data_IF_394066063146
#
_entry.id   IF_394066063146
#
_cell.length_a   1.000
_cell.length_b   1.000
_cell.length_c   1.000
_cell.angle_alpha   90.00
_cell.angle_beta   90.00
_cell.angle_gamma   90.00
#
_symmetry.space_group_name_H-M   'P 1'
#
loop_
_entity.id
_entity.type
_entity.pdbx_description
1 polymer ?
#
# COMPACT_ATOMS: atom_id res chain seq x y z
N UNK A 1 -25.03 30.53 -7.46
CA UNK A 1 -25.10 29.16 -6.33
C UNK A 1 -24.32 27.73 -6.91
N UNK A 2 -23.34 27.72 -7.10
CA UNK A 2 -23.18 26.71 -7.63
C UNK A 2 -22.16 25.63 -6.95
N UNK A 3 -22.35 24.39 -6.58
CA UNK A 3 -21.95 23.32 -6.16
C UNK A 3 -21.05 22.47 -7.12
N UNK A 4 -19.61 22.43 -6.85
CA UNK A 4 -18.73 22.11 -8.08
C UNK A 4 -18.36 20.65 -6.96
N UNK A 5 -19.14 19.44 -7.65
CA UNK A 5 -18.45 18.34 -7.54
C UNK A 5 -17.00 18.22 -8.07
N UNK A 6 -16.16 17.95 -7.35
CA UNK A 6 -14.77 17.24 -7.83
C UNK A 6 -14.85 16.20 -7.81
N UNK A 7 -15.31 15.49 -8.81
CA UNK A 7 -15.28 13.78 -9.53
C UNK A 7 -13.21 13.43 -9.04
N UNK A 8 -12.62 13.20 -8.25
CA UNK A 8 -11.27 12.86 -8.33
C UNK A 8 -11.43 11.90 -9.74
N UNK A 9 -10.77 12.25 -11.13
CA UNK A 9 -10.85 11.15 -12.70
C UNK A 9 -9.30 10.37 -12.30
N UNK A 10 -9.61 9.51 -11.93
CA UNK A 10 -8.59 8.10 -12.05
C UNK A 10 -7.85 8.24 -13.59
N UNK A 11 -6.76 8.49 -13.32
CA UNK A 11 -5.92 8.37 -15.21
C UNK A 11 -5.86 6.91 -14.92
N UNK A 12 -6.56 6.03 -15.55
CA UNK A 12 -5.49 4.93 -16.76
C UNK A 12 -5.14 4.68 -17.14
N UNK A 13 -3.32 4.66 -17.15
CA UNK A 13 -2.94 3.75 -17.86
C UNK A 13 -3.09 2.67 -18.79
N UNK A 14 -3.59 2.62 -19.71
CA UNK A 14 -3.37 1.23 -20.49
C UNK A 14 -2.02 1.13 -21.72
N UNK A 15 -1.27 0.10 -21.61
CA UNK A 15 -0.20 -0.06 -22.38
C UNK A 15 -0.62 -1.17 -22.97
N UNK A 16 -1.08 -1.00 -24.68
CA UNK A 16 -1.30 -1.73 -25.51
C UNK A 16 0.02 -1.97 -26.10
N UNK A 17 -0.10 -3.12 -26.10
CA UNK A 17 1.33 -4.34 -27.29
C UNK A 17 0.60 -4.32 -28.31
N UNK A 18 0.96 -3.79 -29.09
CA UNK A 18 0.50 -4.18 -31.01
C UNK A 18 2.46 -4.23 -31.46
N UNK A 19 2.06 -5.05 -32.49
CA UNK A 19 3.12 -5.46 -33.17
C UNK A 19 4.49 -4.42 -33.50
N UNK A 20 4.33 -3.01 -33.58
CA UNK A 20 4.97 -1.92 -33.83
C UNK A 20 4.90 -0.80 -33.43
N UNK A 21 4.00 -0.97 -32.54
CA UNK A 21 3.92 0.89 -31.23
C UNK A 21 3.98 -0.03 -29.75
N UNK A 22 4.88 0.85 -28.74
CA UNK A 22 4.52 0.69 -27.71
C UNK A 22 3.73 2.47 -28.03
N UNK A 23 2.33 2.37 -27.75
CA UNK A 23 1.81 3.07 -27.31
C UNK A 23 0.86 3.24 -26.05
N UNK A 24 1.77 4.31 -25.37
CA UNK A 24 1.23 4.52 -24.14
C UNK A 24 0.27 5.72 -24.52
N UNK A 25 -1.42 5.14 -24.09
CA UNK A 25 -2.52 5.93 -24.19
C UNK A 25 -2.53 6.49 -22.79
N UNK A 26 -1.99 7.59 -22.64
CA UNK A 26 -2.58 8.36 -21.17
C UNK A 26 -3.77 8.93 -21.61
N UNK A 27 -4.91 9.20 -20.44
CA UNK A 27 -6.38 9.36 -20.94
C UNK A 27 -6.32 10.64 -20.98
N UNK A 28 -7.26 11.24 -22.34
CA UNK A 28 -7.50 12.40 -22.94
C UNK A 28 -8.23 13.62 -21.47
N UNK A 29 -8.18 13.14 -20.24
CA UNK A 29 -8.72 14.10 -19.06
C UNK A 29 -7.87 14.71 -18.83
N UNK A 30 -8.13 15.79 -17.82
CA UNK A 30 -8.21 16.68 -17.12
C UNK A 30 -6.32 16.50 -16.60
N UNK A 31 -6.48 15.35 -16.13
CA UNK A 31 -5.29 15.03 -15.20
C UNK A 31 -4.17 14.02 -16.32
N UNK A 32 -4.75 13.17 -17.16
CA UNK A 32 -3.65 12.73 -18.20
C UNK A 32 -3.23 13.97 -19.05
N UNK A 33 -3.50 14.99 -19.01
CA UNK A 33 -2.90 16.08 -19.67
C UNK A 33 -1.79 17.40 -19.14
N UNK A 34 -2.44 16.65 -17.58
CA UNK A 34 -1.40 17.36 -16.41
C UNK A 34 -0.12 16.89 -16.52
N UNK A 35 -0.02 15.66 -16.52
CA UNK A 35 1.09 14.00 -15.95
C UNK A 35 1.52 14.48 -17.07
N UNK A 36 1.12 14.84 -18.54
CA UNK A 36 1.67 14.74 -19.98
C UNK A 36 2.92 16.21 -19.68
N UNK A 37 1.94 17.30 -19.36
CA UNK A 37 3.10 18.43 -19.16
C UNK A 37 3.89 18.01 -18.23
N UNK A 38 4.15 16.96 -17.11
CA UNK A 38 4.85 17.20 -16.43
C UNK A 38 6.44 16.16 -16.72
N UNK A 39 5.95 15.58 -17.85
CA UNK A 39 7.62 14.65 -18.31
C UNK A 39 8.46 15.58 -19.26
N UNK A 40 9.03 14.67 -18.17
CA UNK A 40 10.46 15.81 -19.34
C UNK A 40 11.22 14.46 -20.06
N UNK A 41 11.74 14.71 -21.23
CA UNK A 41 11.71 13.82 -22.32
C UNK A 41 13.26 13.46 -22.35
N UNK A 42 13.97 12.35 -22.56
CA UNK A 42 15.37 12.22 -22.94
C UNK A 42 15.79 11.34 -24.10
N UNK A 43 16.79 11.63 -24.85
CA UNK A 43 16.49 10.29 -26.07
C UNK A 43 18.21 10.30 -25.81
N UNK A 44 18.26 8.29 -26.27
CA UNK A 44 19.22 7.92 -26.14
C UNK A 44 19.46 6.14 -26.37
N UNK A 45 20.57 6.37 -27.18
CA UNK A 45 20.40 4.89 -28.15
C UNK A 45 19.01 4.45 -28.50
N UNK A 46 18.35 5.15 -29.48
CA UNK A 46 17.27 4.74 -29.94
C UNK A 46 15.47 4.95 -29.59
N UNK A 47 15.67 4.75 -27.66
CA UNK A 47 14.98 4.72 -26.72
C UNK A 47 15.05 6.41 -26.36
N UNK A 48 13.56 6.98 -26.68
CA UNK A 48 12.81 8.16 -25.75
C UNK A 48 12.35 7.31 -24.59
N UNK A 49 12.77 8.16 -23.07
CA UNK A 49 12.84 8.10 -22.10
C UNK A 49 12.00 8.95 -21.35
N UNK A 50 10.37 8.90 -20.85
CA UNK A 50 9.93 9.94 -20.16
C UNK A 50 10.07 10.03 -18.64
N UNK A 51 10.12 11.14 -18.61
CA UNK A 51 10.68 10.76 -16.95
C UNK A 51 9.84 11.79 -15.83
N UNK A 52 9.20 11.65 -14.96
CA UNK A 52 8.14 12.30 -13.85
C UNK A 52 8.47 12.09 -12.68
N UNK A 53 9.33 13.71 -12.39
CA UNK A 53 9.74 13.65 -11.19
C UNK A 53 10.52 12.97 -10.43
N UNK A 54 11.43 12.64 -11.25
CA UNK A 54 12.70 11.41 -11.07
C UNK A 54 11.64 10.47 -10.43
N UNK A 55 10.61 9.67 -10.94
CA UNK A 55 10.22 8.83 -9.67
C UNK A 55 9.39 7.29 -11.09
N UNK A 56 9.20 8.13 -12.13
CA UNK A 56 8.56 7.07 -13.24
C UNK A 56 9.24 6.95 -14.81
N UNK A 57 9.74 5.97 -15.06
CA UNK A 57 10.11 5.56 -16.29
C UNK A 57 9.68 5.24 -17.33
N UNK A 58 8.93 5.80 -18.41
CA UNK A 58 8.45 5.14 -19.38
C UNK A 58 9.54 5.19 -21.07
N UNK A 59 9.51 4.34 -21.63
CA UNK A 59 10.33 4.12 -22.71
C UNK A 59 9.86 3.61 -24.17
N UNK A 60 10.35 4.15 -25.01
CA UNK A 60 9.59 4.21 -26.39
C UNK A 60 10.51 3.72 -27.09
N UNK A 61 10.68 2.29 -27.78
CA UNK A 61 12.30 2.35 -28.31
C UNK A 61 12.28 2.29 -30.47
N UNK A 62 12.59 2.78 -31.03
CA UNK A 62 13.04 3.29 -32.21
C UNK A 62 13.55 2.80 -32.89
N UNK A 63 13.70 0.77 -32.92
CA UNK A 63 13.69 -0.02 -33.69
C UNK A 63 13.35 -1.24 -33.75
N UNK A 64 11.98 -1.89 -34.79
CA UNK A 64 11.37 -2.59 -34.85
C UNK A 64 12.51 -4.10 -34.72
N UNK A 65 12.06 -4.24 -33.08
CA UNK A 65 12.95 -5.45 -32.78
C UNK A 65 11.90 -7.20 -32.76
N UNK A 66 11.51 -7.71 -33.58
CA UNK A 66 10.88 -8.73 -33.67
C UNK A 66 10.44 -9.08 -31.98
N UNK A 67 9.21 -9.63 -31.71
CA UNK A 67 8.58 -9.45 -30.41
C UNK A 67 9.25 -10.07 -29.46
N UNK A 68 9.95 -9.50 -28.40
CA UNK A 68 10.96 -10.20 -27.82
C UNK A 68 10.00 -10.37 -26.37
N UNK A 69 9.56 -11.63 -26.33
CA UNK A 69 9.06 -11.82 -24.60
C UNK A 69 9.67 -11.06 -24.04
N UNK A 70 8.64 -9.68 -23.35
CA UNK A 70 8.83 -8.66 -22.76
C UNK A 70 8.72 -9.22 -20.94
N UNK A 71 9.37 -9.74 -20.62
CA UNK A 71 9.50 -10.52 -19.37
C UNK A 71 9.66 -8.98 -18.09
N UNK A 72 8.49 -9.08 -17.26
CA UNK A 72 9.25 -8.50 -16.19
C UNK A 72 10.53 -8.47 -15.56
N UNK A 73 11.02 -7.60 -15.25
CA UNK A 73 12.70 -7.37 -14.54
C UNK A 73 12.00 -7.36 -13.59
N UNK A 74 12.29 -9.11 -12.67
CA UNK A 74 12.53 -9.20 -11.10
C UNK A 74 13.58 -8.31 -10.30
N UNK A 75 13.04 -7.23 -9.49
CA UNK A 75 13.96 -6.57 -9.45
C UNK A 75 14.67 -7.02 -8.44
N UNK A 76 13.38 -7.64 -7.25
CA UNK A 76 14.13 -8.35 -5.91
C UNK A 76 14.96 -9.85 -6.39
N UNK A 77 15.43 -9.99 -7.70
CA UNK A 77 16.16 -10.78 -7.70
C UNK A 77 17.92 -10.17 -7.63
N UNK A 78 17.53 -9.19 -7.43
CA UNK A 78 19.26 -8.38 -6.75
C UNK A 78 18.91 -7.79 -5.58
N UNK A 79 19.82 -8.52 -4.37
CA UNK A 79 19.72 -8.27 -2.86
C UNK A 79 20.54 -6.93 -2.71
N UNK A 80 20.53 -6.09 -3.74
CA UNK A 80 20.62 -4.55 -3.26
C UNK A 80 19.80 -3.30 -3.58
N UNK A 81 18.37 -3.93 -3.58
CA UNK A 81 17.50 -3.33 -3.86
C UNK A 81 16.73 -1.91 -2.86
N UNK A 82 16.39 -3.16 -2.16
CA UNK A 82 15.64 -2.79 -0.41
C UNK A 82 17.17 -2.97 0.56
N UNK A 83 17.18 -2.08 2.05
CA UNK A 83 17.69 -1.35 2.17
C UNK A 83 17.87 -3.29 3.61
N UNK A 84 18.71 -2.64 4.80
CA UNK A 84 19.48 -3.63 5.80
C UNK A 84 17.43 -4.31 6.39
N UNK A 85 17.47 -5.21 6.43
CA UNK A 85 15.75 -5.45 7.63
C UNK A 85 14.84 -5.60 6.35
N UNK A 86 15.21 -5.17 5.29
CA UNK A 86 13.81 -4.86 4.44
C UNK A 86 13.42 -6.22 3.43
N UNK A 87 12.15 -6.31 3.30
CA UNK A 87 12.23 -7.30 2.15
C UNK A 87 11.37 -6.75 0.75
N UNK A 88 12.19 -7.51 -0.69
CA UNK A 88 11.28 -6.72 -1.83
C UNK A 88 9.91 -7.28 -2.27
N UNK A 89 9.51 -6.86 -2.62
CA UNK A 89 8.22 -7.69 -3.19
C UNK A 89 8.12 -7.00 -4.41
N UNK A 90 8.22 -7.82 -5.59
CA UNK A 90 8.02 -7.54 -7.14
C UNK A 90 6.68 -8.03 -7.27
N UNK A 91 6.76 -6.57 -8.32
CA UNK A 91 5.17 -6.58 -9.07
C UNK A 91 5.81 -6.43 -10.51
N UNK A 92 4.70 -6.44 -11.31
CA UNK A 92 4.58 -6.44 -13.01
C UNK A 92 5.41 -4.76 -13.50
N UNK A 93 6.34 -4.43 -13.95
CA UNK A 93 7.19 -3.36 -14.04
C UNK A 93 7.26 -2.73 -12.77
N UNK A 94 7.32 -3.15 -11.52
CA UNK A 94 8.14 -2.18 -10.40
C UNK A 94 8.28 -3.50 -9.35
N UNK A 95 9.10 -2.55 -7.91
CA UNK A 95 9.06 -3.28 -6.84
C UNK A 95 8.72 -2.59 -5.53
N UNK A 96 8.68 -2.83 -4.38
CA UNK A 96 8.26 -2.21 -3.37
C UNK A 96 9.32 -3.02 -2.24
N UNK A 97 9.94 -2.27 -1.17
CA UNK A 97 10.18 -2.36 0.09
C UNK A 97 9.84 -2.35 1.41
N UNK A 98 9.62 -3.69 1.85
CA UNK A 98 8.87 -3.26 3.19
C UNK A 98 9.64 -3.68 4.38
N UNK A 99 9.67 -3.06 5.66
CA UNK A 99 10.19 -3.71 7.01
C UNK A 99 9.60 -5.20 7.19
N UNK A 100 10.93 -6.10 7.66
CA UNK A 100 10.53 -7.28 7.82
C UNK A 100 10.41 -7.55 9.22
N UNK A 101 10.16 -6.94 10.01
CA UNK A 101 10.15 -7.10 11.39
C UNK A 101 8.41 -6.05 11.78
N UNK A 102 7.55 -6.89 13.18
CA UNK A 102 6.50 -6.38 12.96
C UNK A 102 6.79 -4.83 13.51
N UNK A 103 5.80 -4.27 13.74
CA UNK A 103 5.62 -2.88 14.45
C UNK A 103 7.12 -1.59 13.76
N UNK A 104 7.08 -2.46 12.69
CA UNK A 104 7.88 -1.39 11.47
C UNK A 104 7.19 -0.78 10.61
N UNK A 105 7.32 0.48 9.81
CA UNK A 105 6.50 0.81 8.73
C UNK A 105 7.91 1.78 7.86
N UNK A 106 8.73 1.35 6.64
CA UNK A 106 9.01 2.40 5.73
C UNK A 106 9.08 3.55 5.42
N UNK A 107 9.58 4.34 5.55
CA UNK A 107 9.88 5.82 5.27
C UNK A 107 9.94 5.84 3.89
N UNK A 108 9.71 7.80 3.43
CA UNK A 108 9.88 8.10 1.91
C UNK A 108 11.16 8.33 2.25
N UNK A 109 12.18 8.22 2.95
CA UNK A 109 13.49 8.09 3.00
C UNK A 109 14.36 6.56 2.52
N UNK A 110 13.23 5.84 2.95
CA UNK A 110 13.88 4.10 2.42
C UNK A 110 14.35 3.02 4.20
N UNK A 111 13.65 4.06 4.95
CA UNK A 111 14.35 3.95 6.13
C UNK A 111 13.25 3.05 7.40
N UNK A 112 13.41 1.84 7.94
CA UNK A 112 12.75 1.15 8.60
C UNK A 112 12.88 2.36 10.35
N UNK A 113 11.28 2.53 10.43
CA UNK A 113 10.99 3.19 11.64
C UNK A 113 10.04 2.36 12.65
N UNK A 114 10.17 2.00 14.19
CA UNK A 114 9.42 1.97 15.08
C UNK A 114 8.08 2.62 14.78
N UNK A 115 6.74 1.83 15.00
CA UNK A 115 5.38 2.36 14.96
C UNK A 115 4.49 1.55 16.09
N UNK A 116 3.55 1.96 16.38
CA UNK A 116 2.12 1.68 16.86
C UNK A 116 1.14 1.10 15.63
N UNK A 117 0.84 -0.40 15.49
CA UNK A 117 0.18 -0.62 14.42
C UNK A 117 -1.62 -1.49 14.55
N UNK A 118 -2.33 -0.66 14.03
CA UNK A 118 -3.71 -1.48 14.18
C UNK A 118 -4.10 -1.57 12.99
N UNK A 119 -5.20 -2.70 12.93
CA UNK A 119 -5.49 -3.34 11.81
C UNK A 119 -7.02 -3.15 11.27
N UNK A 120 -7.27 -2.15 9.99
CA UNK A 120 -8.92 -1.68 9.64
C UNK A 120 -9.35 -2.78 8.83
N UNK A 121 -10.31 -3.48 8.56
CA UNK A 121 -11.01 -4.03 7.56
C UNK A 121 -11.99 -3.39 6.93
N UNK A 122 -12.02 -3.15 5.90
CA UNK A 122 -13.44 -2.19 5.27
C UNK A 122 -14.27 -3.47 4.29
N UNK A 123 -14.91 -3.06 3.51
CA UNK A 123 -15.84 -3.92 2.65
C UNK A 123 -16.45 -2.75 1.19
N UNK A 124 -15.55 -2.40 0.09
CA UNK A 124 -15.48 -1.80 -0.76
C UNK A 124 -16.93 -2.49 -1.71
N UNK A 125 -17.77 -1.72 -1.95
CA UNK A 125 -19.07 -1.93 -3.28
C UNK A 125 -19.34 -1.51 -3.96
N UNK A 126 -18.78 -0.40 -4.62
CA UNK A 126 -18.90 0.32 -5.88
C UNK A 126 -17.57 -0.10 -6.89
N UNK A 127 -16.87 -1.26 -6.89
CA UNK A 127 -15.97 -1.93 -8.13
C UNK A 127 -15.97 -2.93 -9.15
N UNK A 128 -18.15 -3.17 -8.80
CA UNK A 128 -18.24 -3.65 -9.53
C UNK A 128 -18.10 -5.89 -9.01
N UNK A 129 -18.20 -6.50 -10.17
CA UNK A 129 -17.40 -7.36 -9.75
C UNK A 129 -16.25 -7.92 -9.07
N UNK A 130 -15.74 -8.85 -8.22
CA UNK A 130 -14.58 -9.28 -7.71
C UNK A 130 -13.72 -9.67 -8.96
N UNK A 131 -12.70 -9.03 -8.88
CA UNK A 131 -11.49 -9.70 -9.83
C UNK A 131 -10.70 -10.44 -9.01
N UNK A 132 -10.04 -11.69 -9.76
CA UNK A 132 -10.02 -12.75 -9.07
C UNK A 132 -7.81 -12.43 -8.62
N UNK A 133 -7.42 -12.26 -9.69
CA UNK A 133 -6.41 -10.86 -9.82
C UNK A 133 -5.98 -10.31 -8.35
N UNK A 134 -7.24 -10.08 -7.70
CA UNK A 134 -6.80 -9.01 -5.98
C UNK A 134 -6.42 -10.43 -5.30
N UNK A 135 -6.57 -11.60 -5.40
CA UNK A 135 -6.31 -12.55 -5.08
C UNK A 135 -4.52 -12.63 -4.57
N UNK A 136 -3.70 -12.31 -5.98
CA UNK A 136 -2.28 -12.38 -6.55
C UNK A 136 -1.80 -11.16 -5.86
N UNK A 137 -0.83 -11.47 -4.79
CA UNK A 137 -0.18 -10.15 -3.65
C UNK A 137 0.34 -9.25 -4.79
N UNK A 138 1.42 -10.06 -5.82
CA UNK A 138 2.00 -9.63 -7.00
C UNK A 138 1.60 -9.04 -8.17
N UNK A 139 0.46 -8.69 -8.30
CA UNK A 139 -0.35 -8.63 -9.38
C UNK A 139 -0.80 -7.43 -9.67
N UNK A 140 -0.51 -6.61 -10.91
CA UNK A 140 -0.78 -5.25 -11.84
C UNK A 140 -2.30 -4.99 -10.63
N UNK A 141 -3.11 -5.47 -10.73
CA UNK A 141 -4.56 -4.40 -10.54
C UNK A 141 -4.66 -4.97 -9.14
N UNK A 142 -3.99 -5.79 -8.01
CA UNK A 142 -3.50 -5.83 -6.61
C UNK A 142 -2.62 -4.08 -6.25
N UNK A 143 -1.64 -4.24 -6.97
CA UNK A 143 -0.74 -2.70 -6.80
C UNK A 143 -1.79 -1.71 -6.85
N UNK A 144 -2.39 -1.69 -7.83
CA UNK A 144 -2.97 -0.35 -8.64
C UNK A 144 -4.43 -0.12 -7.38
N UNK A 145 -5.03 -1.04 -6.91
CA UNK A 145 -6.04 -0.72 -6.12
C UNK A 145 -5.60 -0.76 -4.72
N UNK A 146 -4.43 -1.54 -4.06
CA UNK A 146 -3.72 -1.01 -3.02
C UNK A 146 -3.29 0.12 -2.98
N UNK A 147 -2.53 0.88 -3.71
CA UNK A 147 -1.96 2.40 -3.62
C UNK A 147 -2.79 3.24 -3.39
N UNK A 148 -3.87 2.79 -4.15
CA UNK A 148 -5.29 3.80 -4.37
C UNK A 148 -5.82 3.80 -3.26
N UNK A 149 -6.22 2.45 -2.85
CA UNK A 149 -6.54 2.67 -1.35
C UNK A 149 -6.08 3.43 0.08
N UNK A 150 -5.07 2.94 -0.50
CA UNK A 150 -3.73 3.20 0.55
C UNK A 150 -4.02 4.91 0.89
N UNK A 151 -3.55 5.62 -0.74
CA UNK A 151 -3.87 6.92 -0.76
C UNK A 151 -4.91 7.46 -0.14
N UNK A 152 -6.08 7.11 -0.40
CA UNK A 152 -7.45 7.68 0.38
C UNK A 152 -7.47 7.63 1.96
N UNK A 153 -7.03 6.01 2.12
CA UNK A 153 -6.96 6.23 3.78
C UNK A 153 -5.82 7.43 4.71
N UNK A 154 -5.10 7.69 3.95
CA UNK A 154 -3.84 8.43 3.91
C UNK A 154 -3.94 9.16 4.10
N UNK A 155 -4.70 9.95 3.26
CA UNK A 155 -5.62 11.55 2.98
C UNK A 155 -6.45 11.67 4.48
N UNK A 156 -7.47 10.58 4.88
CA UNK A 156 -7.65 10.92 5.71
C UNK A 156 -7.80 10.94 6.64
N UNK A 157 -6.30 9.60 7.32
CA UNK A 157 -5.80 9.85 8.67
C UNK A 157 -5.15 11.24 8.75
N UNK A 158 -4.74 12.01 7.49
CA UNK A 158 -3.92 13.21 7.74
C UNK A 158 -4.48 14.44 8.01
N UNK A 159 -5.79 13.94 7.77
CA UNK A 159 -7.29 15.37 7.96
C UNK A 159 -7.84 14.81 9.25
N UNK A 160 -7.87 14.17 9.81
CA UNK A 160 -7.86 13.92 11.42
C UNK A 160 -7.02 14.66 12.08
N UNK A 161 -7.90 14.97 14.01
CA UNK A 161 -7.10 14.85 14.51
C UNK A 161 -5.76 14.35 14.87
N UNK A 162 -5.81 12.93 14.39
CA UNK A 162 -4.37 12.39 14.99
C UNK A 162 -3.39 12.29 13.50
N UNK A 163 -3.56 13.75 13.02
CA UNK A 163 -2.50 13.47 11.99
C UNK A 163 -0.96 14.06 11.77
N UNK A 164 -0.75 14.63 13.21
CA UNK A 164 1.06 14.68 14.22
C UNK A 164 1.45 13.51 14.37
N UNK A 165 0.33 12.09 14.65
CA UNK A 165 1.20 10.93 15.42
C UNK A 165 1.04 9.72 14.17
N UNK A 166 -0.16 10.15 13.07
CA UNK A 166 -0.15 9.45 11.50
C UNK A 166 1.27 8.91 11.15
N UNK A 167 1.71 7.86 10.84
CA UNK A 167 3.08 7.60 9.94
C UNK A 167 2.67 7.10 8.18
N UNK A 168 1.80 6.52 8.36
CA UNK A 168 1.07 6.22 7.27
C UNK A 168 0.03 4.59 7.18
N UNK A 169 -0.15 4.04 6.11
CA UNK A 169 -0.92 2.45 6.02
C UNK A 169 -0.17 1.89 4.86
N UNK A 170 -0.49 0.44 4.78
CA UNK A 170 -0.70 -0.31 4.06
C UNK A 170 -1.60 -1.25 3.49
N UNK A 171 -2.24 -1.23 2.70
CA UNK A 171 -2.98 -2.51 2.06
C UNK A 171 -2.13 -3.92 2.27
N UNK A 172 -2.83 -4.92 2.82
CA UNK A 172 -2.13 -6.15 2.85
C UNK A 172 -2.58 -7.54 2.29
N UNK A 173 -4.18 -7.02 2.33
CA UNK A 173 -5.20 -8.14 1.82
C UNK A 173 -6.36 -8.01 1.18
N UNK A 174 -6.70 -8.20 0.08
CA UNK A 174 -8.14 -8.44 -0.38
C UNK A 174 -8.44 -9.63 -0.87
N UNK A 175 -10.29 -9.63 -0.25
CA UNK A 175 -11.10 -11.19 0.02
C UNK A 175 -12.40 -10.91 -0.99
N UNK A 176 -12.79 -12.28 -1.37
CA UNK A 176 -13.80 -12.23 -2.11
C UNK A 176 -14.99 -11.68 -1.15
N UNK A 177 -16.35 -11.16 -1.53
CA UNK A 177 -17.41 -10.32 -0.64
C UNK A 177 -17.76 -9.28 -1.14
N UNK A 178 -17.72 -8.71 -2.26
CA UNK A 178 -17.54 -7.70 -3.09
C UNK A 178 -15.81 -7.42 -2.84
N UNK A 179 -15.45 -6.39 -2.46
CA UNK A 179 -13.89 -6.43 -1.80
C UNK A 179 -13.79 -6.33 -1.10
N UNK A 180 -13.26 -7.12 0.06
CA UNK A 180 -12.73 -7.16 1.45
C UNK A 180 -11.25 -6.63 1.75
N UNK A 181 -11.17 -5.33 2.20
CA UNK A 181 -9.90 -5.12 2.14
C UNK A 181 -9.22 -5.25 3.62
N UNK A 182 -8.18 -5.40 3.74
CA UNK A 182 -7.47 -5.36 5.24
C UNK A 182 -6.35 -4.27 4.97
N UNK A 183 -6.38 -3.55 5.75
CA UNK A 183 -4.77 -2.71 5.78
C UNK A 183 -4.21 -2.77 7.36
N UNK A 184 -3.34 -2.20 7.55
CA UNK A 184 -2.56 -2.02 8.69
C UNK A 184 -2.45 -0.32 8.78
N UNK A 185 -2.69 0.59 9.91
CA UNK A 185 -2.90 2.09 10.21
C UNK A 185 -1.59 2.06 11.02
N UNK A 186 -0.76 2.89 11.26
CA UNK A 186 0.29 2.95 12.00
C UNK A 186 0.61 4.53 12.16
N UNK A 187 1.35 4.70 13.67
CA UNK A 187 1.15 5.73 14.23
C UNK A 187 2.63 6.28 15.02
N UNK A 188 2.40 7.11 15.48
CA UNK A 188 3.97 7.53 16.76
C UNK A 188 4.31 6.25 17.68
N UNK A 189 5.07 5.72 18.48
CA UNK A 189 4.79 5.03 19.45
C UNK A 189 5.01 6.22 20.34
N UNK A 190 5.30 7.08 20.68
CA UNK A 190 5.66 8.00 21.95
C UNK A 190 3.36 8.85 21.77
N UNK A 191 3.14 8.41 21.24
CA UNK A 191 1.88 8.90 21.13
C UNK A 191 0.61 8.20 21.84
N UNK A 192 1.19 6.77 22.00
CA UNK A 192 0.64 5.94 22.70
C UNK A 192 -1.06 5.94 22.39
N UNK A 193 -1.10 6.24 20.91
CA UNK A 193 -2.83 5.56 20.40
C UNK A 193 -3.46 4.56 21.13
N UNK A 194 -4.94 4.56 20.76
CA UNK A 194 -5.65 3.38 21.46
C UNK A 194 -6.42 3.50 20.21
N UNK A 195 -6.87 1.88 19.65
CA UNK A 195 -7.56 1.66 18.76
C UNK A 195 -8.85 2.28 18.78
N UNK A 196 -9.73 2.25 19.80
CA UNK A 196 -10.74 3.30 19.94
C UNK A 196 -10.65 4.77 19.14
N UNK A 197 -9.36 5.72 19.71
CA UNK A 197 -9.08 6.58 18.85
C UNK A 197 -8.68 6.11 17.70
N UNK A 198 -7.81 5.49 16.97
CA UNK A 198 -7.59 5.49 15.84
C UNK A 198 -9.01 5.14 14.91
N UNK A 199 -10.12 4.17 15.35
CA UNK A 199 -11.42 4.02 15.09
C UNK A 199 -12.02 5.07 14.63
N UNK A 200 -12.18 5.77 15.52
CA UNK A 200 -12.81 7.14 15.73
C UNK A 200 -12.25 8.36 14.74
N UNK A 201 -11.07 8.44 14.53
CA UNK A 201 -10.57 8.86 14.13
C UNK A 201 -10.54 9.02 12.61
N UNK A 202 -10.33 7.84 11.78
CA UNK A 202 -10.83 7.57 9.80
C UNK A 202 -12.50 7.71 10.30
N UNK A 203 -13.01 7.39 11.45
CA UNK A 203 -14.86 7.35 10.85
C UNK A 203 -14.85 8.76 10.87
N UNK A 204 -14.59 10.13 11.60
CA UNK A 204 -14.96 10.91 11.47
C UNK A 204 -14.01 11.62 10.29
N UNK A 205 -13.55 11.13 8.95
CA UNK A 205 -13.63 11.72 7.94
C UNK A 205 -14.27 10.78 7.01
N UNK A 206 -15.01 9.73 7.12
CA UNK A 206 -16.19 9.28 6.85
C UNK A 206 -17.47 10.17 5.61
N UNK A 207 -17.78 10.38 4.57
CA UNK A 207 -19.02 11.22 3.96
C UNK A 207 -20.25 9.81 3.90
N UNK A 208 -20.82 10.40 4.83
CA UNK A 208 -22.55 9.58 4.64
C UNK A 208 -23.47 10.58 4.32
N UNK A 209 -24.16 10.05 3.42
CA UNK A 209 -25.33 10.49 2.45
C UNK A 209 -26.25 9.48 2.20
N UNK A 210 -27.21 9.93 1.65
CA UNK A 210 -28.30 9.19 1.08
C UNK A 210 -27.99 7.76 0.38
N UNK A 211 -26.88 8.03 -0.67
CA UNK A 211 -26.20 6.91 -0.94
C UNK A 211 -25.08 5.96 -0.68
N UNK A 212 -25.25 6.16 0.87
CA UNK A 212 -23.94 5.40 1.67
C UNK A 212 -22.74 6.31 2.32
N UNK A 213 -22.10 5.13 2.56
CA UNK A 213 -20.94 5.61 3.09
C UNK A 213 -19.70 5.78 2.32
N UNK A 214 -18.57 7.06 2.28
CA UNK A 214 -17.28 6.44 1.30
C UNK A 214 -16.62 7.01 2.07
N UNK A 215 -15.32 6.88 1.43
CA UNK A 215 -13.95 6.94 1.78
C UNK A 215 -13.19 7.43 0.76
N UNK A 216 -13.54 8.61 0.18
CA UNK A 216 -12.71 9.50 -1.02
C UNK A 216 -13.74 8.79 -1.88
N UNK A 217 -13.27 7.78 -3.09
CA UNK A 217 -14.06 7.42 -4.30
C UNK A 217 -14.77 6.01 -3.90
N UNK A 218 -14.15 5.29 -2.84
CA UNK A 218 -15.10 4.15 -2.62
C UNK A 218 -16.02 4.11 -1.82
N UNK A 219 -16.89 3.36 -2.23
CA UNK A 219 -18.26 3.12 -1.54
C UNK A 219 -18.16 2.27 -0.78
N UNK A 220 -18.31 2.21 0.63
CA UNK A 220 -17.81 1.32 1.93
C UNK A 220 -19.49 0.67 2.39
N UNK A 221 -19.51 -0.51 2.42
CA UNK A 221 -20.95 -1.53 3.44
C UNK A 221 -20.88 -0.80 4.50
N UNK A 222 -21.88 -0.21 5.42
CA UNK A 222 -21.96 -0.04 6.46
C UNK A 222 -22.34 1.84 6.30
N UNK A 223 -22.50 1.86 7.81
CA UNK A 223 -22.60 3.28 8.40
C UNK A 223 -21.00 4.23 8.69
N UNK A 224 -21.31 5.47 8.90
CA UNK A 224 -19.91 6.00 9.06
C UNK A 224 -19.25 5.24 10.85
N UNK A 225 -20.64 4.51 11.30
CA UNK A 225 -19.77 3.88 12.75
C UNK A 225 -19.03 2.80 12.53
N UNK A 226 -19.94 2.04 11.43
CA UNK A 226 -19.34 0.25 11.43
C UNK A 226 -18.59 0.10 9.69
N UNK A 227 -18.37 1.39 9.16
CA UNK A 227 -18.30 0.72 7.50
C UNK A 227 -16.70 0.57 8.09
N UNK A 228 -15.99 0.60 8.92
CA UNK A 228 -14.57 -0.13 9.13
C UNK A 228 -14.35 -0.35 10.40
N UNK A 229 -14.04 -1.95 10.68
CA UNK A 229 -13.85 -2.34 11.73
C UNK A 229 -12.46 -2.39 12.22
N UNK A 230 -12.10 -1.61 13.67
CA UNK A 230 -10.81 -1.76 13.69
C UNK A 230 -10.37 -3.29 14.88
N UNK A 231 -8.88 -3.37 14.79
CA UNK A 231 -8.85 -4.06 15.98
C UNK A 231 -7.49 -3.47 15.97
N UNK A 232 -7.12 -4.30 17.31
CA UNK A 232 -5.15 -4.27 17.29
C UNK A 232 -4.93 -5.84 16.36
N UNK A 233 -3.29 -5.38 15.76
CA UNK A 233 -3.06 -6.20 14.76
C UNK A 233 -2.12 -7.46 15.45
N UNK A 234 -2.31 -8.47 15.81
CA UNK A 234 -1.49 -9.45 16.19
C UNK A 234 -0.11 -9.68 15.59
N UNK A 235 1.13 -9.28 15.97
CA UNK A 235 2.68 -9.22 15.43
C UNK A 235 2.58 -11.09 15.67
N UNK A 236 2.15 -11.78 16.60
CA UNK A 236 2.54 -12.73 16.82
C UNK A 236 1.79 -13.71 16.16
N UNK A 237 0.78 -13.34 15.44
CA UNK A 237 0.10 -14.29 14.37
C UNK A 237 0.89 -14.83 13.49
N UNK A 238 1.04 -16.50 13.70
CA UNK A 238 2.13 -17.18 12.91
C UNK A 238 1.18 -17.43 11.45
N UNK A 239 -0.24 -16.62 11.06
CA UNK A 239 -0.68 -17.40 10.15
C UNK A 239 -0.79 -15.49 9.38
N UNK A 240 -0.09 -14.83 9.62
CA UNK A 240 0.67 -13.62 9.13
C UNK A 240 1.65 -13.54 7.84
N UNK A 241 1.29 -13.29 7.20
CA UNK A 241 2.48 -13.44 5.70
C UNK A 241 2.84 -11.88 5.38
N UNK A 242 2.55 -11.07 6.43
CA UNK A 242 2.91 -9.98 6.45
C UNK A 242 4.59 -9.02 6.67
N UNK A 243 4.41 -10.04 8.05
CA UNK A 243 5.78 -9.69 8.65
C UNK A 243 6.66 -11.16 9.50
N UNK A 244 7.66 -10.99 9.59
CA UNK A 244 8.71 -12.04 9.84
C UNK A 244 8.23 -11.75 11.41
N UNK A 245 7.62 -12.79 11.98
CA UNK A 245 8.04 -13.13 13.67
C UNK A 245 9.35 -13.16 13.72
N UNK A 246 10.22 -11.86 14.85
CA UNK A 246 11.45 -11.60 14.92
C UNK A 246 11.85 -12.77 16.70
N UNK A 247 11.17 -12.95 17.47
CA UNK A 247 11.58 -13.24 18.80
C UNK A 247 12.80 -14.18 18.92
N UNK A 248 13.21 -14.96 17.74
CA UNK A 248 13.99 -15.72 17.75
C UNK A 248 13.80 -17.32 18.55
N UNK A 249 14.78 -18.12 18.41
CA UNK A 249 14.00 -19.32 18.87
C UNK A 249 14.69 -19.36 20.24
N UNK A 250 13.73 -20.13 21.28
CA UNK A 250 13.82 -20.11 22.54
C UNK A 250 13.12 -19.08 23.02
N UNK A 251 12.67 -17.99 22.29
CA UNK A 251 11.90 -16.88 22.63
C UNK A 251 10.29 -17.42 22.80
N UNK A 252 9.46 -16.63 23.41
CA UNK A 252 7.80 -16.68 23.40
C UNK A 252 7.64 -15.11 22.74
N UNK A 253 6.52 -14.49 21.79
CA UNK A 253 6.18 -13.69 21.57
C UNK A 253 4.86 -13.59 22.27
N UNK A 254 4.74 -12.36 22.81
CA UNK A 254 3.14 -11.51 23.89
C UNK A 254 2.88 -10.48 22.77
N UNK A 255 1.52 -10.98 21.87
CA UNK A 255 0.88 -9.47 21.50
C UNK A 255 0.32 -8.34 22.67
N UNK A 256 0.86 -7.10 22.51
CA UNK A 256 0.68 -5.99 23.55
C UNK A 256 -0.55 -5.43 22.68
N UNK A 257 -1.16 -4.06 23.24
CA UNK A 257 -1.83 -3.30 22.25
C UNK A 257 -1.19 -2.33 21.09
N UNK A 258 -1.22 -2.65 19.95
CA UNK A 258 -0.46 -1.54 19.22
C UNK A 258 1.17 -2.35 18.91
N UNK A 259 1.93 -3.48 19.39
CA UNK A 259 3.16 -3.50 19.36
C UNK A 259 2.95 -4.89 20.07
N UNK A 260 4.11 -5.60 20.03
CA UNK A 260 4.62 -7.08 20.50
C UNK A 260 5.95 -6.83 21.46
N UNK A 261 5.59 -7.58 22.42
CA UNK A 261 7.31 -7.76 23.24
C UNK A 261 7.40 -9.48 22.82
N UNK A 262 8.83 -9.45 22.89
CA UNK A 262 9.78 -10.71 22.49
C UNK A 262 10.39 -11.16 24.37
N UNK A 263 10.07 -12.60 25.21
CA UNK A 263 10.68 -12.61 26.51
C UNK A 263 11.10 -14.22 26.01
N UNK A 264 13.08 -14.32 26.40
CA UNK A 264 13.14 -15.86 26.81
C UNK A 264 11.96 -16.67 27.37
N UNK A 265 11.93 -17.85 26.85
CA UNK A 265 11.10 -18.62 27.28
C UNK A 265 11.65 -19.40 28.80
N UNK A 266 10.77 -20.04 29.31
CA UNK A 266 11.47 -20.68 30.78
C UNK A 266 12.47 -21.60 30.11
N UNK A 267 13.57 -21.42 30.89
CA UNK A 267 15.04 -22.57 30.56
C UNK A 267 15.58 -21.52 30.12
N UNK A 268 15.57 -20.21 29.37
CA UNK A 268 16.77 -20.22 28.18
C UNK A 268 16.66 -18.79 28.81
N UNK A 269 17.68 -18.19 28.22
CA UNK A 269 18.32 -16.85 29.54
C UNK A 269 19.04 -15.89 28.41
N UNK A 270 19.11 -14.41 28.73
CA UNK A 270 19.58 -13.41 27.45
C UNK A 270 18.58 -12.96 27.02
N UNK A 271 19.06 -11.83 25.58
CA UNK A 271 17.74 -11.07 25.41
C UNK A 271 17.42 -11.02 23.95
N UNK A 272 16.34 -11.48 23.95
CA UNK A 272 15.36 -12.02 22.46
C UNK A 272 15.80 -10.81 21.14
N UNK A 273 16.65 -11.24 19.85
CA UNK A 273 16.01 -12.93 19.71
C UNK A 273 17.59 -13.62 19.95
N UNK A 274 18.40 -13.83 20.96
CA UNK A 274 19.32 -14.27 21.05
C UNK A 274 19.00 -15.10 22.56
N UNK A 275 18.03 -16.17 22.84
CA UNK A 275 17.97 -16.89 23.88
C UNK A 275 18.45 -18.33 23.86
N UNK A 276 19.42 -18.01 24.87
CA UNK A 276 20.02 -19.22 25.12
C UNK A 276 20.22 -20.20 26.41
#
# INVERSE_FOLDING_TARGET
>A
RGSGTNSATLVSLYIYFLPTLIQVEIDNDNLGRQFRAGLVSSTGAGVQRLTLRNRYVLARNNQPTPAANVADVNECSSSTRCGPAQRCENYDGTYRCYCNRPAQMITESGQCINVITFQGVLIITNLGTFDPSLLIINSIPWLRLALSLESAINAAYRRSNLASNYRGCQVTRFREGSVIATYLATFDPASKETVSNAQAAIQTQLSENVNGTFLGQYQLSGTRQTAIMYQDYDECNPASNIHIQDCGTGATCTNEVGTYSCQCATGYTGTPPNCT
#
